data_IF_406607382144
#
_entry.id   IF_406607382144
#
_cell.length_a   1.000
_cell.length_b   1.000
_cell.length_c   1.000
_cell.angle_alpha   90.00
_cell.angle_beta   90.00
_cell.angle_gamma   90.00
#
_symmetry.space_group_name_H-M   'P 1'
#
loop_
_entity.id
_entity.type
_entity.pdbx_description
1 polymer ?
#
# COMPACT_ATOMS: atom_id res chain seq x y z
N UNK A 1 -1.17 -23.40 12.81
CA UNK A 1 -1.68 -21.95 13.49
C UNK A 1 -0.98 -20.85 12.51
N UNK A 2 -0.98 -20.27 11.54
CA UNK A 2 -0.72 -19.42 10.54
C UNK A 2 -1.47 -18.79 9.64
N UNK A 3 -1.54 -17.76 9.26
CA UNK A 3 -2.50 -17.31 8.53
C UNK A 3 -1.94 -17.16 6.97
N UNK A 4 -2.59 -16.94 6.30
CA UNK A 4 -1.70 -17.67 4.81
C UNK A 4 -1.84 -15.85 4.17
N UNK A 5 -0.60 -15.66 3.50
CA UNK A 5 -0.41 -14.15 2.52
C UNK A 5 -1.91 -14.18 1.54
N UNK A 6 -2.84 -13.05 1.91
CA UNK A 6 -3.32 -12.35 1.33
C UNK A 6 -3.23 -11.78 -0.06
N UNK A 7 -2.16 -11.13 -0.20
CA UNK A 7 -1.67 -9.75 -0.89
C UNK A 7 -0.45 -10.06 -0.81
N UNK A 8 0.68 -10.60 -2.27
CA UNK A 8 2.05 -9.70 -2.26
C UNK A 8 2.32 -8.25 -1.96
N UNK A 9 3.30 -8.20 -1.09
CA UNK A 9 3.80 -6.35 -1.21
C UNK A 9 3.35 -5.81 -2.38
N UNK A 10 2.79 -4.32 -1.96
CA UNK A 10 2.83 -3.54 -3.29
C UNK A 10 3.89 -2.52 -2.57
N UNK A 11 4.76 -1.98 -3.31
CA UNK A 11 6.16 -1.11 -2.93
C UNK A 11 6.56 -0.05 -4.02
N UNK A 12 6.35 1.19 -3.62
CA UNK A 12 6.17 2.28 -4.32
C UNK A 12 7.59 3.50 -3.74
N UNK A 13 8.67 3.45 -4.89
CA UNK A 13 9.64 4.11 -4.55
C UNK A 13 9.11 5.11 -4.64
N UNK A 14 9.67 6.05 -3.44
CA UNK A 14 10.01 7.65 -3.64
C UNK A 14 11.19 8.34 -4.38
N UNK A 15 12.18 7.25 -4.10
CA UNK A 15 13.64 7.63 -5.19
C UNK A 15 14.03 8.82 -4.06
N UNK A 16 13.70 9.02 -2.88
CA UNK A 16 14.37 10.31 -1.73
C UNK A 16 15.78 9.51 -1.28
N UNK A 17 16.71 10.48 -1.97
CA UNK A 17 18.32 9.73 -1.48
C UNK A 17 18.82 10.26 -0.74
N UNK A 18 18.69 12.10 -0.56
CA UNK A 18 19.58 12.71 0.34
C UNK A 18 18.58 13.18 1.46
N UNK A 19 19.00 14.02 2.39
CA UNK A 19 18.49 13.95 3.78
C UNK A 19 17.51 15.24 3.25
N UNK A 20 17.48 16.30 2.58
CA UNK A 20 16.45 17.39 2.24
C UNK A 20 15.47 16.20 1.54
N UNK A 21 15.55 15.49 0.32
CA UNK A 21 14.94 15.02 0.13
C UNK A 21 13.78 14.12 0.68
N UNK A 22 14.29 13.30 1.72
CA UNK A 22 13.73 12.65 3.09
C UNK A 22 12.76 13.44 3.79
N UNK A 23 13.64 14.55 3.61
CA UNK A 23 12.18 15.93 4.71
C UNK A 23 11.17 16.20 4.08
N UNK A 24 11.26 16.57 2.48
CA UNK A 24 10.42 17.71 1.86
C UNK A 24 9.11 17.14 1.61
N UNK A 25 8.35 17.44 0.65
CA UNK A 25 6.63 16.73 0.95
C UNK A 25 6.76 15.93 0.00
N UNK A 26 6.22 14.65 0.24
CA UNK A 26 6.23 13.41 -1.01
C UNK A 26 4.70 13.76 -1.83
N UNK A 27 4.67 14.02 -3.09
CA UNK A 27 3.83 13.63 -4.15
C UNK A 27 3.79 12.42 -4.53
N UNK A 28 2.77 11.20 -4.41
CA UNK A 28 2.20 10.32 -5.08
C UNK A 28 1.58 10.47 -6.47
N UNK A 29 2.45 9.95 -7.17
CA UNK A 29 1.55 9.41 -8.45
C UNK A 29 -0.05 9.10 -8.06
N UNK A 30 -1.39 9.45 -8.83
CA UNK A 30 -2.53 9.17 -8.32
C UNK A 30 -2.91 7.39 -8.94
N UNK A 31 -2.36 7.12 -10.05
CA UNK A 31 -2.24 5.38 -10.56
C UNK A 31 -1.94 4.95 -9.36
N UNK A 32 -0.80 5.23 -7.98
CA UNK A 32 -0.11 4.96 -7.21
C UNK A 32 -1.36 4.84 -6.13
N UNK A 33 -1.55 5.80 -6.23
CA UNK A 33 -2.68 6.13 -4.83
C UNK A 33 -3.72 5.27 -5.19
N UNK A 34 -4.09 5.39 -6.51
CA UNK A 34 -5.86 4.04 -6.78
C UNK A 34 -5.38 2.79 -6.31
N UNK A 35 -4.50 2.05 -7.14
CA UNK A 35 -3.71 0.93 -6.42
C UNK A 35 -3.67 0.66 -5.11
N UNK A 36 -3.23 1.42 -4.34
CA UNK A 36 -3.59 1.58 -2.74
C UNK A 36 -5.59 1.54 -2.16
N UNK A 37 -5.84 2.35 -2.60
CA UNK A 37 -7.52 2.56 -2.38
C UNK A 37 -8.04 0.98 -2.74
N UNK A 38 -7.80 0.57 -4.15
CA UNK A 38 -8.13 -0.53 -4.57
C UNK A 38 -8.34 -1.72 -3.91
N UNK A 39 -6.03 -2.17 -3.34
CA UNK A 39 -6.57 -3.16 -2.17
C UNK A 39 -6.82 -3.18 -1.06
N UNK A 40 -6.94 -1.50 -0.40
CA UNK A 40 -7.37 -1.31 0.75
C UNK A 40 -9.10 -1.81 1.15
N UNK A 41 -9.63 -1.41 0.25
CA UNK A 41 -11.31 -1.87 -0.42
C UNK A 41 -11.27 -3.67 -0.81
N UNK A 42 -10.63 -4.11 -0.93
CA UNK A 42 -10.74 -5.18 -1.24
C UNK A 42 -10.46 -6.68 0.08
N UNK A 43 -9.10 -5.44 0.47
CA UNK A 43 -9.05 -6.20 2.36
C UNK A 43 -10.14 -6.07 3.04
N UNK A 44 -10.76 -4.85 2.89
CA UNK A 44 -12.05 -4.45 3.93
C UNK A 44 -13.13 -5.08 3.44
N UNK A 45 -13.35 -5.54 2.54
CA UNK A 45 -14.82 -6.47 2.25
C UNK A 45 -14.41 -8.27 2.60
N UNK A 46 -13.23 -8.62 2.19
CA UNK A 46 -12.39 -9.78 2.36
C UNK A 46 -12.57 -10.17 4.82
N UNK A 47 -12.52 -8.82 4.93
CA UNK A 47 -12.49 -8.98 6.47
C UNK A 47 -13.95 -9.28 6.65
N UNK A 48 -14.55 -8.19 6.30
CA UNK A 48 -16.72 -8.53 6.13
C UNK A 48 -17.06 -9.65 6.11
N UNK A 49 -16.19 -10.73 4.87
CA UNK A 49 -16.90 -11.76 4.52
C UNK A 49 -16.40 -12.80 5.77
N UNK A 50 -15.34 -12.20 6.84
CA UNK A 50 -14.72 -13.40 7.62
C UNK A 50 -13.31 -13.85 7.33
N UNK A 51 -13.12 -13.65 6.01
CA UNK A 51 -11.67 -13.77 5.48
C UNK A 51 -10.34 -13.89 6.72
N UNK A 52 -9.27 -14.55 6.96
CA UNK A 52 -8.36 -14.00 7.81
C UNK A 52 -6.97 -15.32 6.95
#
# INVERSE_FOLDING_TARGET
WRLKQVQPPLIICTHAQTEAEILAEKTMPEEDLAKCRELGAALGAGIEMGVF
#
